data_IF_878059868090
#
_entry.id   IF_878059868090
#
_cell.length_a   1.000
_cell.length_b   1.000
_cell.length_c   1.000
_cell.angle_alpha   90.00
_cell.angle_beta   90.00
_cell.angle_gamma   90.00
#
_symmetry.space_group_name_H-M   'P 1'
#
loop_
_entity.id
_entity.type
_entity.pdbx_description
1 polymer ?
#
# COMPACT_ATOMS: atom_id res chain seq x y z
N UNK A 1 19.07 -0.56 11.58
CA UNK A 1 18.32 -1.59 10.93
C UNK A 1 17.14 -0.53 10.73
N UNK A 2 17.04 -1.07 8.96
CA UNK A 2 15.76 -0.14 8.96
C UNK A 2 14.58 -1.02 8.49
N UNK A 3 13.43 -0.65 8.39
CA UNK A 3 12.35 -1.62 8.13
C UNK A 3 11.94 -1.02 6.81
N UNK A 4 11.62 -2.01 5.93
CA UNK A 4 10.68 -1.05 4.62
C UNK A 4 9.23 -0.77 5.01
N UNK A 5 9.03 0.23 4.26
CA UNK A 5 7.48 0.83 4.14
C UNK A 5 6.17 0.37 4.56
N UNK A 6 6.05 -0.54 4.36
CA UNK A 6 4.79 -1.66 4.52
C UNK A 6 5.03 -2.20 5.88
N UNK A 7 6.25 -2.17 6.72
CA UNK A 7 6.64 -3.52 7.44
C UNK A 7 6.15 -2.14 8.69
N UNK A 8 6.65 -0.76 8.76
CA UNK A 8 6.29 0.34 9.40
C UNK A 8 4.73 0.25 9.44
N UNK A 9 4.13 0.74 8.23
CA UNK A 9 2.78 0.82 8.27
C UNK A 9 1.82 -0.37 8.48
N UNK A 10 2.51 -1.79 8.75
CA UNK A 10 1.39 -2.93 9.33
C UNK A 10 1.67 -2.37 11.17
N UNK A 11 2.81 -2.25 11.73
CA UNK A 11 2.75 -1.86 13.06
C UNK A 11 1.57 -0.70 12.97
N UNK A 12 1.81 0.44 12.99
CA UNK A 12 0.65 1.73 13.00
C UNK A 12 -0.47 1.13 12.59
N UNK A 13 -0.57 0.67 11.87
CA UNK A 13 -2.38 -0.15 11.88
C UNK A 13 -2.80 -0.90 12.96
N UNK A 14 -1.59 -1.63 13.84
CA UNK A 14 -2.10 -2.43 14.30
C UNK A 14 -2.71 -1.56 15.91
N UNK A 15 -1.71 -0.58 16.26
CA UNK A 15 -2.17 0.48 16.87
C UNK A 15 -3.34 1.21 16.66
N UNK A 16 -3.82 0.96 15.59
CA UNK A 16 -5.04 1.97 15.25
C UNK A 16 -4.44 3.73 14.76
N UNK A 17 -3.44 3.50 14.43
CA UNK A 17 -2.99 4.96 13.30
C UNK A 17 -3.41 4.80 11.83
N UNK A 18 -4.07 5.59 11.71
CA UNK A 18 -4.50 5.32 10.14
C UNK A 18 -3.56 5.68 8.86
N UNK A 19 -3.05 4.80 8.58
CA UNK A 19 -2.06 4.44 7.65
C UNK A 19 -3.00 4.57 6.12
N UNK A 20 -2.05 4.96 5.01
CA UNK A 20 -2.28 5.04 3.62
C UNK A 20 -2.60 3.37 3.40
N UNK A 21 -3.91 2.89 2.47
CA UNK A 21 -3.96 2.00 2.29
C UNK A 21 -3.13 1.71 0.49
N UNK A 22 -2.37 -0.19 1.10
CA UNK A 22 -1.77 -0.01 -0.35
C UNK A 22 -1.36 -1.49 0.05
N UNK A 23 -0.74 -1.74 -1.24
CA UNK A 23 -0.56 -3.75 -1.51
C UNK A 23 0.95 -3.87 -2.18
N UNK A 24 1.13 -5.12 -1.84
CA UNK A 24 2.51 -4.76 -2.41
C UNK A 24 2.70 -5.70 -3.58
N UNK A 25 3.00 -5.33 -4.70
CA UNK A 25 3.13 -6.04 -6.37
C UNK A 25 4.59 -6.16 -6.53
N UNK A 26 4.70 -7.40 -7.17
CA UNK A 26 5.99 -8.12 -7.23
C UNK A 26 5.81 -7.92 -9.47
N UNK A 27 4.46 -7.60 -10.04
CA UNK A 27 4.39 -7.47 -11.57
C UNK A 27 3.31 -6.38 -11.98
N UNK A 28 3.92 -6.27 -12.95
CA UNK A 28 3.27 -4.99 -13.39
C UNK A 28 1.55 -4.96 -13.42
N UNK A 29 1.05 -6.53 -13.87
CA UNK A 29 -0.34 -7.01 -13.49
C UNK A 29 -1.04 -6.77 -11.91
N UNK A 30 -0.43 -6.77 -11.05
CA UNK A 30 -0.79 -7.19 -9.72
C UNK A 30 -0.67 -5.62 -9.01
N UNK A 31 0.50 -4.70 -9.81
CA UNK A 31 -0.08 -3.14 -9.64
C UNK A 31 -1.29 -2.88 -9.64
N UNK A 32 -1.75 -2.86 -11.40
CA UNK A 32 -2.89 -2.45 -11.25
C UNK A 32 -4.16 -3.37 -10.81
N UNK A 33 -3.90 -4.94 -10.29
CA UNK A 33 -4.81 -5.03 -9.81
C UNK A 33 -5.29 -4.45 -8.10
N UNK A 34 -3.90 -4.07 -7.73
CA UNK A 34 -3.89 -3.39 -6.54
C UNK A 34 -4.33 -1.87 -6.24
N UNK A 35 -4.07 -0.88 -7.29
CA UNK A 35 -5.30 0.21 -8.00
C UNK A 35 -6.67 0.01 -7.62
N UNK A 36 -6.95 -1.54 -8.24
CA UNK A 36 -8.86 -1.13 -8.35
C UNK A 36 -9.14 -1.68 -6.75
N UNK A 37 -8.18 -2.58 -6.15
CA UNK A 37 -8.24 -2.74 -4.81
C UNK A 37 -8.52 -1.48 -4.01
N UNK A 38 -7.56 -0.40 -4.38
CA UNK A 38 -7.45 0.67 -3.38
C UNK A 38 -8.42 1.48 -3.86
N UNK A 39 -8.84 1.45 -4.80
CA UNK A 39 -10.41 2.88 -5.72
C UNK A 39 -11.41 1.98 -5.11
N UNK A 40 -11.83 0.85 -5.00
CA UNK A 40 -13.12 -0.02 -4.00
C UNK A 40 -13.17 0.26 -2.51
N UNK A 41 -11.74 0.31 -2.09
CA UNK A 41 -11.73 0.77 -0.53
C UNK A 41 -12.03 2.19 -0.12
N UNK A 42 -11.02 3.04 -1.06
CA UNK A 42 -10.76 4.70 -0.63
C UNK A 42 -11.72 5.48 -1.44
N UNK A 43 -12.31 5.06 -1.97
CA UNK A 43 -13.08 6.24 -4.00
C UNK A 43 -12.21 7.21 -4.38
N UNK A 44 -10.93 7.05 -4.04
CA UNK A 44 -9.75 7.50 -4.58
C UNK A 44 -9.63 6.56 -5.99
N UNK A 45 -8.99 8.30 -7.11
CA UNK A 45 -8.64 7.96 -8.78
C UNK A 45 -7.29 8.08 -8.63
N UNK A 46 -6.41 8.08 -7.39
CA UNK A 46 -5.20 8.87 -7.75
C UNK A 46 -4.54 7.73 -7.00
N UNK A 47 -2.96 7.05 -7.34
CA UNK A 47 -2.38 6.54 -6.82
C UNK A 47 -0.63 6.42 -6.47
N UNK A 48 -0.09 6.03 -5.80
CA UNK A 48 1.48 6.53 -5.75
C UNK A 48 2.35 4.79 -5.98
N UNK A 49 2.90 5.07 -6.98
CA UNK A 49 3.74 3.24 -7.07
C UNK A 49 5.19 3.53 -6.11
N UNK A 50 5.53 2.82 -5.58
CA UNK A 50 7.00 2.69 -5.02
C UNK A 50 8.06 2.20 -4.81
N UNK A 51 9.12 2.18 -5.76
CA UNK A 51 10.08 1.01 -5.51
C UNK A 51 9.84 0.96 -4.11
N UNK A 52 10.21 -0.54 -3.97
CA UNK A 52 10.97 -1.01 -2.18
C UNK A 52 12.31 -1.62 -2.90
N UNK A 53 12.92 -0.76 -1.76
CA UNK A 53 14.66 -1.08 -2.35
C UNK A 53 15.10 -1.72 -1.08
#
# INVERSE_FOLDING_TARGET
MNLHEYQGKSILKDFGVAVPVGFVAKTPEEAIEAAKKIKALTNMDTWAIKAQI
#
